data_IF_326195451678
#
_entry.id   IF_326195451678
#
_cell.length_a   1.000
_cell.length_b   1.000
_cell.length_c   1.000
_cell.angle_alpha   90.00
_cell.angle_beta   90.00
_cell.angle_gamma   90.00
#
_symmetry.space_group_name_H-M   'P 1'
#
loop_
_entity.id
_entity.type
_entity.pdbx_description
1 polymer ?
#
# COMPACT_ATOMS: atom_id res chain seq x y z
N UNK A 1 -50.86 16.83 -27.02
CA UNK A 1 -50.05 17.27 -27.54
C UNK A 1 -48.71 18.55 -26.66
N UNK A 2 -49.60 19.26 -26.18
CA UNK A 2 -48.65 20.08 -25.51
C UNK A 2 -47.58 19.33 -23.89
N UNK A 3 -48.17 18.53 -23.36
CA UNK A 3 -47.45 17.81 -22.41
C UNK A 3 -46.29 16.46 -22.96
N UNK A 4 -46.71 16.24 -23.97
CA UNK A 4 -45.78 14.82 -24.48
C UNK A 4 -44.78 15.67 -25.39
N UNK A 5 -44.81 16.79 -25.90
CA UNK A 5 -43.67 17.36 -25.80
C UNK A 5 -42.77 17.85 -24.99
N UNK A 6 -43.19 18.35 -23.45
CA UNK A 6 -42.75 18.41 -22.03
C UNK A 6 -41.89 17.58 -22.14
N UNK A 7 -42.12 16.26 -22.20
CA UNK A 7 -41.48 14.76 -21.51
C UNK A 7 -40.40 14.80 -22.46
N UNK A 8 -40.82 14.45 -23.85
CA UNK A 8 -39.98 14.50 -24.57
C UNK A 8 -38.08 15.36 -24.52
N UNK A 9 -38.97 16.51 -24.07
CA UNK A 9 -37.92 17.71 -24.16
C UNK A 9 -36.79 17.37 -23.20
N UNK A 10 -37.20 16.74 -22.28
CA UNK A 10 -36.92 16.12 -20.93
C UNK A 10 -36.02 15.26 -20.83
N UNK A 11 -36.07 14.35 -21.87
CA UNK A 11 -35.65 12.90 -22.14
C UNK A 11 -34.10 12.53 -22.58
N UNK A 12 -33.42 13.63 -23.20
CA UNK A 12 -32.26 13.92 -24.02
C UNK A 12 -31.27 14.83 -22.47
N UNK A 13 -32.47 15.57 -21.87
CA UNK A 13 -31.26 16.17 -20.88
C UNK A 13 -31.21 15.23 -19.70
N UNK A 14 -31.77 14.37 -19.65
CA UNK A 14 -31.38 13.34 -18.35
C UNK A 14 -30.47 12.09 -18.93
N UNK A 15 -30.70 12.02 -20.22
CA UNK A 15 -29.64 10.94 -20.76
C UNK A 15 -27.99 11.46 -20.70
N UNK A 16 -28.15 13.15 -20.91
CA UNK A 16 -27.27 13.90 -20.68
C UNK A 16 -25.92 13.76 -19.68
N UNK A 17 -26.90 13.96 -18.34
CA UNK A 17 -26.56 14.32 -17.12
C UNK A 17 -25.81 12.27 -17.11
N UNK A 18 -26.83 11.52 -17.08
CA UNK A 18 -26.39 10.23 -17.18
C UNK A 18 -25.16 9.68 -17.81
N UNK A 19 -24.89 10.46 -19.03
CA UNK A 19 -23.58 10.14 -20.21
C UNK A 19 -22.31 11.02 -19.13
N UNK A 20 -22.50 12.13 -18.95
CA UNK A 20 -21.99 13.33 -17.94
C UNK A 20 -20.97 11.74 -16.52
N UNK A 21 -22.15 11.82 -15.94
CA UNK A 21 -21.71 11.02 -14.54
C UNK A 21 -21.20 9.64 -14.90
N UNK A 22 -20.94 9.19 -15.87
CA UNK A 22 -20.11 7.88 -16.24
C UNK A 22 -18.70 8.16 -16.78
N UNK A 23 -18.46 9.10 -17.52
CA UNK A 23 -17.73 9.76 -17.63
C UNK A 23 -16.63 10.30 -17.02
N UNK A 24 -17.39 10.43 -15.64
CA UNK A 24 -16.02 11.20 -14.30
C UNK A 24 -15.81 10.08 -13.82
N UNK A 25 -16.61 8.80 -13.84
CA UNK A 25 -15.88 7.60 -13.14
C UNK A 25 -14.76 6.91 -14.18
N UNK A 26 -14.17 7.31 -15.03
CA UNK A 26 -13.33 6.58 -15.99
C UNK A 26 -12.39 7.17 -15.88
N UNK A 27 -11.93 8.55 -15.19
CA UNK A 27 -10.98 9.24 -15.33
C UNK A 27 -10.41 9.15 -13.56
N UNK A 28 -9.84 8.20 -12.80
CA UNK A 28 -9.02 7.84 -11.81
C UNK A 28 -8.08 6.63 -13.31
N UNK A 29 -6.90 7.56 -13.95
CA UNK A 29 -6.04 6.56 -14.19
C UNK A 29 -5.26 6.73 -12.96
N UNK A 30 -4.62 5.78 -12.25
CA UNK A 30 -3.19 5.26 -11.60
C UNK A 30 -2.50 5.20 -12.36
N UNK A 31 -1.59 6.71 -12.57
CA UNK A 31 -0.35 6.43 -12.68
C UNK A 31 0.36 5.02 -12.43
N UNK A 32 0.13 3.81 -13.02
CA UNK A 32 1.34 2.32 -12.71
C UNK A 32 2.33 3.13 -12.52
N UNK A 33 2.77 4.07 -11.70
CA UNK A 33 4.90 4.06 -11.41
C UNK A 33 5.45 2.77 -10.87
N UNK A 34 6.23 2.27 -11.22
CA UNK A 34 7.07 1.02 -10.54
C UNK A 34 7.34 1.30 -8.98
N UNK A 35 6.99 0.46 -7.85
CA UNK A 35 7.14 1.00 -6.75
C UNK A 35 8.67 1.07 -6.46
N UNK A 36 9.78 2.21 -5.80
CA UNK A 36 11.17 2.27 -5.44
C UNK A 36 11.15 1.58 -3.95
N UNK A 37 11.67 -0.22 -3.73
CA UNK A 37 11.30 -0.65 -2.64
C UNK A 37 12.61 0.26 -1.22
N UNK A 38 12.21 0.87 -0.71
CA UNK A 38 13.36 1.10 0.55
C UNK A 38 13.76 -0.44 1.47
N UNK A 39 14.71 -0.78 1.90
CA UNK A 39 14.50 -1.90 2.47
C UNK A 39 15.27 -1.85 3.74
N UNK A 40 14.32 -2.40 5.05
CA UNK A 40 14.71 -2.07 5.99
C UNK A 40 14.67 -3.89 7.09
N UNK A 41 15.82 -3.31 7.39
CA UNK A 41 16.18 -4.28 8.48
C UNK A 41 15.26 -4.35 10.11
N UNK A 42 14.25 -5.69 10.26
CA UNK A 42 14.03 -5.32 11.78
C UNK A 42 14.89 -7.01 12.26
N UNK A 43 15.16 -6.83 13.81
CA UNK A 43 15.67 -7.65 14.51
C UNK A 43 14.65 -7.80 15.42
N UNK A 44 13.87 -8.81 15.90
CA UNK A 44 13.21 -9.10 16.94
C UNK A 44 12.96 -10.65 17.38
N UNK A 45 12.34 -11.06 18.14
CA UNK A 45 11.79 -12.34 18.42
C UNK A 45 10.58 -12.39 17.97
N UNK A 46 10.88 -13.94 17.25
CA UNK A 46 9.88 -13.97 16.34
C UNK A 46 8.68 -15.48 17.09
N UNK A 47 9.23 -15.51 17.95
CA UNK A 47 8.58 -16.53 18.70
C UNK A 47 7.99 -16.28 20.12
N UNK A 48 8.52 -15.30 20.30
CA UNK A 48 7.80 -14.02 21.75
C UNK A 48 6.56 -13.60 21.18
N UNK A 49 5.69 -13.63 22.02
CA UNK A 49 4.32 -12.73 21.40
C UNK A 49 4.14 -11.38 21.67
N UNK A 50 4.96 -10.43 22.14
CA UNK A 50 5.36 -8.89 22.03
C UNK A 50 6.42 -8.97 20.39
N UNK A 51 7.31 -9.60 20.23
CA UNK A 51 7.66 -9.57 19.11
C UNK A 51 6.65 -10.16 18.13
N UNK A 52 5.86 -10.72 17.74
CA UNK A 52 4.64 -11.20 16.91
C UNK A 52 3.69 -10.21 16.55
N UNK A 53 3.25 -9.27 17.98
CA UNK A 53 2.31 -8.62 18.03
C UNK A 53 2.79 -6.89 17.21
N UNK A 54 4.50 -6.94 17.46
CA UNK A 54 4.93 -6.10 16.90
C UNK A 54 5.20 -5.69 15.32
N UNK A 55 5.61 -6.45 15.12
CA UNK A 55 5.77 -7.35 13.83
C UNK A 55 4.74 -6.99 12.43
N UNK A 56 3.01 -7.72 13.29
CA UNK A 56 2.18 -8.01 12.28
C UNK A 56 1.10 -6.39 12.69
N UNK A 57 1.68 -5.87 14.24
CA UNK A 57 1.10 -3.99 14.14
C UNK A 57 2.00 -3.18 12.55
N UNK A 58 2.89 -3.70 12.61
CA UNK A 58 4.46 -2.63 11.09
C UNK A 58 3.80 -3.27 10.09
N UNK A 59 3.41 -4.38 10.08
CA UNK A 59 3.07 -5.21 8.60
C UNK A 59 1.88 -4.55 8.07
N UNK A 60 0.17 -4.42 8.91
CA UNK A 60 -0.93 -3.70 9.26
C UNK A 60 -1.13 -2.19 8.83
N UNK A 61 -0.03 -1.38 9.61
CA UNK A 61 -0.04 0.12 9.26
C UNK A 61 0.77 0.26 8.10
N UNK A 62 2.38 -0.68 7.49
CA UNK A 62 2.07 -0.35 6.02
C UNK A 62 1.21 -0.63 4.97
N UNK A 63 0.32 -1.94 5.12
CA UNK A 63 -0.73 -1.62 4.54
C UNK A 63 -2.03 -0.56 4.38
N UNK A 64 -2.03 -0.46 5.95
CA UNK A 64 -3.06 0.88 6.09
C UNK A 64 -2.71 1.74 5.02
N UNK A 65 -1.45 2.49 5.18
CA UNK A 65 -0.65 3.39 4.48
C UNK A 65 -0.31 3.37 3.08
N UNK A 66 -0.12 2.39 2.87
CA UNK A 66 -0.22 1.97 1.14
C UNK A 66 -1.18 1.90 0.32
N UNK A 67 -2.62 1.84 0.73
CA UNK A 67 -4.07 1.59 0.72
C UNK A 67 -4.89 3.11 0.49
N UNK A 68 -4.14 4.21 1.40
CA UNK A 68 -4.54 5.38 1.20
C UNK A 68 -3.80 5.97 0.61
N UNK A 69 -2.72 5.63 0.29
CA UNK A 69 -1.51 6.41 -0.21
C UNK A 69 -1.15 5.55 -1.53
N UNK A 70 -1.82 5.61 -2.10
CA UNK A 70 -1.53 4.26 -3.49
C UNK A 70 -0.67 4.98 -4.66
N UNK A 71 -0.36 6.60 -4.21
CA UNK A 71 0.59 7.06 -5.21
C UNK A 71 2.33 7.68 -4.75
N UNK A 72 2.22 6.79 -3.41
CA UNK A 72 3.06 6.86 -2.92
C UNK A 72 3.95 5.82 -3.60
N UNK A 73 5.49 6.21 -4.42
CA UNK A 73 6.37 5.43 -4.92
C UNK A 73 7.21 4.52 -4.10
N UNK A 74 7.72 5.46 -2.80
CA UNK A 74 8.45 4.41 -2.23
C UNK A 74 7.81 3.26 -1.24
N UNK A 75 8.22 2.45 -1.24
CA UNK A 75 7.69 1.03 -0.37
C UNK A 75 8.77 0.84 0.44
N UNK A 76 8.32 0.28 1.95
CA UNK A 76 9.10 -0.07 3.09
C UNK A 76 8.87 -1.65 2.40
N UNK A 77 10.16 -2.21 2.45
CA UNK A 77 10.27 -3.70 2.57
C UNK A 77 11.36 -4.22 3.65
N UNK A 78 10.50 -4.88 4.38
CA UNK A 78 11.05 -5.07 5.94
C UNK A 78 11.58 -6.61 5.44
N UNK A 79 12.77 -6.51 6.31
CA UNK A 79 13.74 -7.58 6.09
C UNK A 79 13.68 -8.46 7.57
N UNK A 80 13.11 -9.38 8.17
CA UNK A 80 13.01 -9.77 9.50
C UNK A 80 14.05 -10.62 9.41
N UNK A 81 14.52 -10.83 10.95
CA UNK A 81 15.52 -12.27 11.63
C UNK A 81 15.08 -12.05 12.98
N UNK A 82 15.31 -13.42 13.16
CA UNK A 82 15.04 -13.65 14.75
C UNK A 82 16.35 -13.24 15.58
N UNK A 83 15.32 -12.89 16.29
CA UNK A 83 16.78 -12.11 18.08
C UNK A 83 17.36 -13.84 18.93
N UNK A 84 16.25 -14.83 18.40
CA UNK A 84 16.40 -15.98 19.53
C UNK A 84 16.21 -15.90 21.12
N UNK A 85 15.46 -14.54 20.97
CA UNK A 85 15.55 -14.13 22.71
C UNK A 85 17.03 -13.87 23.24
N UNK A 86 17.84 -14.03 22.45
CA UNK A 86 19.64 -13.70 22.56
C UNK A 86 20.03 -12.49 22.43
N UNK A 87 20.78 -11.95 22.86
CA UNK A 87 21.83 -11.03 22.65
C UNK A 87 22.70 -10.85 21.68
N UNK A 88 23.44 -12.21 21.74
CA UNK A 88 24.03 -12.95 21.05
C UNK A 88 23.71 -13.06 19.48
N UNK A 89 22.39 -13.72 19.69
CA UNK A 89 21.65 -13.73 18.54
C UNK A 89 21.47 -12.69 17.53
N UNK A 90 20.62 -11.64 18.35
CA UNK A 90 20.44 -10.15 17.75
C UNK A 90 21.51 -9.63 16.92
N UNK A 91 22.68 -9.76 17.79
CA UNK A 91 23.57 -9.54 16.98
C UNK A 91 24.16 -10.02 15.76
N UNK A 92 24.35 -11.45 16.21
CA UNK A 92 24.54 -12.08 14.53
C UNK A 92 23.40 -11.80 13.53
N UNK A 93 22.26 -11.44 14.08
CA UNK A 93 20.88 -11.55 13.04
C UNK A 93 21.20 -9.46 12.34
N UNK A 94 21.40 -8.43 13.26
CA UNK A 94 21.81 -7.85 12.92
C UNK A 94 23.23 -7.24 11.85
N UNK A 95 24.04 -8.31 12.16
CA UNK A 95 25.13 -8.74 11.08
C UNK A 95 25.14 -8.99 9.84
N UNK A 96 24.12 -10.22 9.79
CA UNK A 96 23.68 -10.92 8.88
C UNK A 96 22.71 -9.86 8.15
N UNK A 97 22.08 -9.06 8.36
CA UNK A 97 21.40 -8.21 7.54
C UNK A 97 22.28 -6.96 7.17
N UNK A 98 22.92 -6.72 7.99
CA UNK A 98 24.36 -5.39 7.02
C UNK A 98 25.42 -6.30 5.71
N UNK A 99 24.99 -7.74 5.80
CA UNK A 99 25.82 -8.23 4.86
C UNK A 99 25.07 -8.30 3.66
N UNK A 100 24.13 -8.77 4.04
CA UNK A 100 23.28 -9.66 3.13
C UNK A 100 21.83 -8.47 2.15
N UNK A 101 21.51 -7.94 3.25
CA UNK A 101 20.58 -6.17 2.64
C UNK A 101 21.10 -5.43 3.00
N UNK A 102 21.54 -5.10 3.65
CA UNK A 102 21.79 -3.64 3.30
C UNK A 102 23.23 -3.85 2.00
N UNK A 103 24.67 -4.60 2.13
CA UNK A 103 25.27 -4.41 1.00
C UNK A 103 25.12 -4.87 -0.13
N UNK A 104 24.12 -5.30 -0.64
CA UNK A 104 23.53 -5.28 -2.01
C UNK A 104 22.80 -3.76 -2.51
N UNK A 105 24.23 -3.23 -2.87
CA UNK A 105 23.80 -2.20 -3.33
C UNK A 105 22.79 -2.28 -4.54
N UNK A 106 21.79 -0.78 -4.41
CA UNK A 106 21.12 -0.51 -5.23
C UNK A 106 21.28 -0.62 -6.44
#
# INVERSE_FOLDING_TARGET
MKLEMLMSANLPFLAITLLLINSMSLSMSQRQSTPFPVRVGVVVDVDDYVGKMGLNCITMALSDFYTRHGYYRTRLALNTRDSKNDAVGAAAAALDLLKNVVGKRF
#
